data_IF_638135163396
#
_entry.id   IF_638135163396
#
_cell.length_a   1.000
_cell.length_b   1.000
_cell.length_c   1.000
_cell.angle_alpha   90.00
_cell.angle_beta   90.00
_cell.angle_gamma   90.00
#
_symmetry.space_group_name_H-M   'P 1'
#
loop_
_entity.id
_entity.type
_entity.pdbx_description
1 polymer ?
#
# COMPACT_ATOMS: atom_id res chain seq x y z
N UNK A 1 56.88 -56.91 -2.25
CA UNK A 1 55.99 -55.80 -1.78
C UNK A 1 55.91 -54.22 -2.05
N UNK A 2 54.49 -54.19 -2.93
CA UNK A 2 54.04 -53.59 -3.21
C UNK A 2 53.11 -52.60 -2.26
N UNK A 3 53.02 -50.99 -1.76
CA UNK A 3 52.37 -50.66 -0.90
C UNK A 3 51.15 -50.12 -1.78
N UNK A 4 50.11 -50.42 -1.15
CA UNK A 4 48.43 -50.60 -1.39
C UNK A 4 48.47 -48.38 -1.33
N UNK A 5 48.23 -47.98 -2.56
CA UNK A 5 47.96 -46.67 -3.03
C UNK A 5 46.40 -46.12 -2.74
N UNK A 6 45.51 -46.41 -1.80
CA UNK A 6 43.92 -46.43 -1.77
C UNK A 6 43.27 -45.90 -0.73
N UNK A 7 43.71 -45.12 -0.01
CA UNK A 7 43.12 -44.13 0.86
C UNK A 7 43.08 -43.09 1.35
N UNK A 8 43.51 -41.85 0.18
CA UNK A 8 43.76 -40.59 0.59
C UNK A 8 42.49 -39.39 -0.38
N UNK A 9 41.90 -40.71 -0.65
CA UNK A 9 40.92 -40.00 -1.26
C UNK A 9 39.65 -39.36 -1.26
N UNK A 10 39.30 -40.13 -0.07
CA UNK A 10 38.03 -39.92 0.73
C UNK A 10 37.86 -39.43 1.42
N UNK A 11 38.95 -38.50 2.26
CA UNK A 11 38.41 -37.47 3.01
C UNK A 11 38.46 -36.03 2.19
N UNK A 12 38.67 -35.76 1.37
CA UNK A 12 38.99 -34.61 0.52
C UNK A 12 37.28 -34.04 0.24
N UNK A 13 36.97 -35.31 -0.41
CA UNK A 13 35.66 -35.14 -1.19
C UNK A 13 34.44 -34.87 -0.08
N UNK A 14 34.36 -35.51 1.33
CA UNK A 14 33.52 -34.91 2.37
C UNK A 14 33.63 -33.84 2.86
N UNK A 15 34.81 -33.06 2.63
CA UNK A 15 35.07 -31.98 3.39
C UNK A 15 34.66 -30.76 2.57
N UNK A 16 35.32 -31.30 1.74
CA UNK A 16 34.51 -30.30 0.10
C UNK A 16 32.99 -30.41 -0.19
N UNK A 17 32.51 -31.30 0.17
CA UNK A 17 30.89 -31.70 0.27
C UNK A 17 30.21 -31.09 1.52
N UNK A 18 30.94 -30.34 2.65
CA UNK A 18 30.22 -30.75 3.51
C UNK A 18 30.58 -28.81 3.98
N UNK A 19 31.37 -28.11 2.99
CA UNK A 19 31.53 -26.64 2.86
C UNK A 19 30.81 -26.38 2.13
N UNK A 20 30.40 -26.93 0.97
CA UNK A 20 29.40 -26.49 -0.10
C UNK A 20 28.13 -26.36 0.30
N UNK A 21 27.62 -27.33 1.34
CA UNK A 21 26.55 -27.63 1.82
C UNK A 21 26.14 -26.52 3.19
N UNK A 22 27.33 -26.12 4.17
CA UNK A 22 27.09 -25.05 4.70
C UNK A 22 26.94 -23.42 4.13
N UNK A 23 27.88 -23.56 2.97
CA UNK A 23 27.56 -22.26 2.41
C UNK A 23 26.00 -22.01 1.64
N UNK A 24 24.93 -22.79 1.36
CA UNK A 24 24.24 -23.14 1.06
C UNK A 24 23.09 -22.18 1.95
N UNK A 25 23.07 -22.55 3.15
CA UNK A 25 21.99 -22.60 4.29
C UNK A 25 22.06 -20.76 4.82
N UNK A 26 23.08 -19.97 4.44
CA UNK A 26 23.53 -18.31 4.40
C UNK A 26 22.77 -17.83 4.00
N UNK A 27 22.21 -18.11 2.60
CA UNK A 27 21.44 -17.26 1.47
C UNK A 27 19.98 -16.79 1.45
N UNK A 28 19.48 -17.23 2.81
CA UNK A 28 18.03 -17.67 2.84
C UNK A 28 17.17 -16.13 3.59
N UNK A 29 18.21 -15.48 4.43
CA UNK A 29 17.79 -14.44 5.85
C UNK A 29 17.46 -12.85 5.45
N UNK A 30 17.20 -12.60 3.97
CA UNK A 30 16.54 -11.47 3.88
C UNK A 30 15.04 -11.72 3.70
N UNK A 31 14.58 -11.92 4.75
CA UNK A 31 12.85 -10.92 4.72
C UNK A 31 13.00 -9.28 4.91
N UNK A 32 12.15 -9.04 4.25
CA UNK A 32 11.42 -8.05 4.15
C UNK A 32 10.44 -7.74 4.79
N UNK A 33 10.18 -7.10 6.20
CA UNK A 33 9.26 -6.61 6.61
C UNK A 33 8.25 -5.89 5.82
N UNK A 34 6.76 -5.69 5.82
CA UNK A 34 5.69 -5.22 5.12
C UNK A 34 4.96 -4.66 6.82
N UNK A 35 4.83 -3.58 7.00
CA UNK A 35 4.57 -3.08 8.04
C UNK A 35 2.84 -2.69 7.12
N UNK A 36 1.75 -2.40 7.69
CA UNK A 36 0.49 -1.78 7.15
C UNK A 36 -0.44 -1.10 8.38
N UNK A 37 -0.17 0.04 8.02
CA UNK A 37 -1.06 1.36 8.98
C UNK A 37 -2.11 1.86 8.45
N UNK A 38 -3.16 1.69 9.01
CA UNK A 38 -4.96 2.14 9.35
C UNK A 38 -5.16 1.01 8.35
N UNK A 39 -6.62 0.92 8.17
CA UNK A 39 -7.52 -0.11 7.85
C UNK A 39 -7.76 -0.32 6.53
N UNK A 40 -6.96 -1.11 5.84
CA UNK A 40 -6.74 -1.68 4.56
C UNK A 40 -8.66 -2.23 4.16
N UNK A 41 -9.69 -1.32 3.42
CA UNK A 41 -10.41 -1.75 3.50
C UNK A 41 -10.86 -3.23 1.91
N UNK A 42 -11.52 -3.98 1.99
CA UNK A 42 -11.63 -5.10 1.27
C UNK A 42 -12.45 -3.85 -0.43
N UNK A 43 -12.68 -4.08 -1.61
CA UNK A 43 -14.00 -4.05 -2.38
C UNK A 43 -15.19 -4.48 -1.94
N UNK A 44 -15.47 -5.37 -1.11
CA UNK A 44 -16.75 -5.71 -0.15
C UNK A 44 -16.95 -4.65 0.40
N UNK A 45 -16.15 -4.35 1.25
CA UNK A 45 -16.10 -3.62 2.45
C UNK A 45 -17.27 -2.10 1.76
N UNK A 46 -16.36 -1.88 0.55
CA UNK A 46 -16.49 -0.50 -0.07
C UNK A 46 -17.51 -0.75 -0.65
N UNK A 47 -18.06 -1.70 -1.49
CA UNK A 47 -19.11 -2.22 -1.99
C UNK A 47 -20.86 -1.90 -1.16
N UNK A 48 -20.27 -2.14 0.28
CA UNK A 48 -21.41 -1.88 0.73
C UNK A 48 -21.74 -0.55 1.28
N UNK A 49 -21.39 0.55 0.82
CA UNK A 49 -21.64 1.85 0.89
C UNK A 49 -22.44 2.00 -0.20
N UNK A 50 -23.49 2.34 0.24
CA UNK A 50 -24.44 2.82 -0.95
C UNK A 50 -24.70 4.18 -0.91
N UNK A 51 -25.30 4.94 -1.83
CA UNK A 51 -25.70 6.53 -1.85
C UNK A 51 -27.22 6.28 -1.37
N UNK A 52 -27.39 7.59 -0.67
CA UNK A 52 -28.27 7.72 0.44
C UNK A 52 -28.14 7.27 2.16
N UNK A 53 -26.88 6.38 1.93
CA UNK A 53 -26.55 6.12 3.55
C UNK A 53 -26.07 7.59 4.55
N UNK A 54 -26.32 7.46 5.70
CA UNK A 54 -26.03 8.81 6.47
C UNK A 54 -24.58 8.25 7.12
N UNK A 55 -24.03 9.54 7.47
CA UNK A 55 -22.74 9.71 7.49
C UNK A 55 -22.44 8.73 9.11
N UNK A 56 -23.83 8.73 10.25
CA UNK A 56 -23.69 7.19 10.91
C UNK A 56 -23.35 6.03 10.70
N UNK A 57 -24.06 5.80 9.53
CA UNK A 57 -24.27 4.46 8.72
C UNK A 57 -22.75 4.38 8.57
N UNK A 58 -22.09 5.48 7.64
CA UNK A 58 -20.42 5.08 7.45
C UNK A 58 -19.88 4.79 8.22
N UNK A 59 -20.15 5.65 9.37
CA UNK A 59 -18.71 4.91 10.42
C UNK A 59 -19.50 3.95 11.01
N UNK A 60 -20.41 3.69 11.57
CA UNK A 60 -20.49 2.24 11.84
C UNK A 60 -20.09 1.22 11.14
N UNK A 61 -20.22 0.88 9.68
CA UNK A 61 -19.70 0.23 8.86
C UNK A 61 -18.09 0.14 8.46
N UNK A 62 -17.71 1.47 8.56
CA UNK A 62 -16.23 2.00 7.93
C UNK A 62 -14.98 2.14 9.42
N UNK A 63 -15.58 2.71 10.07
CA UNK A 63 -14.98 2.94 11.41
C UNK A 63 -14.80 4.45 11.37
N UNK A 64 -14.28 5.40 12.15
CA UNK A 64 -14.01 6.74 12.41
C UNK A 64 -13.06 6.94 11.42
N UNK A 65 -13.54 8.06 10.69
CA UNK A 65 -12.47 8.77 9.74
C UNK A 65 -11.20 9.09 10.23
N UNK A 66 -10.27 9.04 8.91
CA UNK A 66 -9.31 9.40 10.00
C UNK A 66 -8.74 11.27 9.79
N UNK A 67 -9.73 11.68 8.59
CA UNK A 67 -9.63 12.93 8.58
C UNK A 67 -11.27 13.59 8.19
N UNK A 68 -11.81 14.32 8.08
CA UNK A 68 -12.84 15.32 7.07
C UNK A 68 -12.79 16.32 6.72
N UNK A 69 -13.33 16.78 5.65
CA UNK A 69 -13.25 17.91 5.42
C UNK A 69 -14.36 18.20 4.45
N UNK A 70 -14.60 19.93 3.87
CA UNK A 70 -15.66 20.34 2.97
C UNK A 70 -15.55 20.44 1.94
N UNK A 71 -15.97 19.80 1.10
CA UNK A 71 -15.71 19.57 -0.33
C UNK A 71 -17.33 20.12 -0.83
N UNK A 72 -17.20 20.86 -1.79
CA UNK A 72 -18.60 22.06 -2.34
C UNK A 72 -19.19 22.05 -1.09
N UNK A 73 -20.73 21.55 -1.81
CA UNK A 73 -21.83 22.35 -0.82
C UNK A 73 -22.38 20.51 0.64
N UNK A 74 -21.35 20.22 0.02
CA UNK A 74 -20.84 18.49 1.38
C UNK A 74 -19.73 18.01 2.29
N UNK A 75 -20.02 17.33 2.48
CA UNK A 75 -18.68 16.85 3.44
C UNK A 75 -18.22 15.49 2.80
N UNK A 76 -16.50 15.08 3.36
CA UNK A 76 -15.99 13.75 2.80
C UNK A 76 -15.23 13.73 4.36
N UNK A 77 -15.39 12.32 4.31
CA UNK A 77 -14.85 11.36 5.00
C UNK A 77 -13.76 10.74 4.56
N UNK A 78 -12.52 10.76 5.00
CA UNK A 78 -11.14 10.28 4.40
C UNK A 78 -11.28 9.16 5.33
N UNK A 79 -10.43 8.25 4.99
CA UNK A 79 -9.58 6.62 5.22
C UNK A 79 -8.48 6.62 4.61
N UNK A 80 -7.11 6.33 5.25
CA UNK A 80 -6.01 6.74 5.30
C UNK A 80 -5.32 5.63 5.45
N UNK A 81 -4.62 4.50 4.88
CA UNK A 81 -3.92 3.36 4.77
C UNK A 81 -2.42 3.37 4.23
N UNK A 82 -1.74 3.00 4.71
CA UNK A 82 -0.57 2.77 4.10
C UNK A 82 0.48 0.94 4.39
N UNK A 83 1.05 1.30 2.88
CA UNK A 83 2.05 0.15 3.27
C UNK A 83 3.31 0.52 3.16
N UNK A 84 4.05 0.17 4.54
CA UNK A 84 5.52 0.52 4.87
C UNK A 84 6.13 -0.60 4.91
N UNK A 85 7.96 -0.18 4.23
CA UNK A 85 8.24 -1.35 3.72
C UNK A 85 9.88 -1.29 4.52
N UNK A 86 10.37 -2.14 5.72
CA UNK A 86 11.19 -2.10 6.29
C UNK A 86 12.36 -3.20 5.76
N UNK A 87 13.92 -2.88 5.38
CA UNK A 87 14.76 -3.60 5.12
C UNK A 87 15.62 -3.56 7.03
N UNK A 88 15.93 -4.69 7.38
CA UNK A 88 16.25 -5.09 8.64
C UNK A 88 17.88 -3.76 9.39
N UNK A 89 18.09 -3.15 8.46
CA UNK A 89 19.36 -1.71 8.15
C UNK A 89 19.22 -0.43 7.90
N UNK A 90 17.73 -0.44 6.80
CA UNK A 90 17.05 0.72 6.32
C UNK A 90 16.16 1.40 7.06
N UNK A 91 16.16 2.83 6.83
CA UNK A 91 14.92 3.63 7.57
C UNK A 91 13.78 3.15 6.64
N UNK A 92 12.39 3.19 7.16
CA UNK A 92 11.01 2.50 6.71
C UNK A 92 11.18 3.37 5.59
N UNK A 93 10.14 2.84 4.68
CA UNK A 93 10.12 3.12 3.02
C UNK A 93 8.18 3.30 2.90
N UNK A 94 7.98 4.30 3.25
CA UNK A 94 6.50 3.98 2.51
C UNK A 94 6.18 3.40 0.97
N UNK A 95 5.45 2.26 0.48
CA UNK A 95 5.31 1.62 -0.88
C UNK A 95 4.17 1.93 -1.52
N UNK A 96 3.32 2.74 -0.44
CA UNK A 96 1.45 2.69 -1.43
C UNK A 96 1.01 3.21 -0.05
N UNK A 97 0.08 3.75 -0.39
CA UNK A 97 -0.77 4.16 0.09
C UNK A 97 -2.21 4.38 -0.35
N UNK A 98 -3.29 4.19 0.52
CA UNK A 98 -4.70 4.15 -0.33
C UNK A 98 -5.11 4.99 0.46
N UNK A 99 -6.12 5.68 0.11
CA UNK A 99 -6.88 6.82 0.52
C UNK A 99 -8.57 6.76 0.02
N UNK A 100 -9.54 5.97 0.76
CA UNK A 100 -10.96 6.04 0.65
C UNK A 100 -11.57 7.18 0.67
N UNK A 101 -12.11 7.80 0.17
CA UNK A 101 -12.92 9.04 0.20
C UNK A 101 -14.67 8.47 0.08
N UNK A 102 -15.23 9.09 0.88
CA UNK A 102 -16.70 8.89 0.92
C UNK A 102 -17.41 10.17 0.98
N UNK A 103 -18.04 10.40 0.15
CA UNK A 103 -18.79 12.29 -0.35
C UNK A 103 -19.68 12.42 0.16
N UNK A 104 -20.57 13.37 0.86
CA UNK A 104 -21.79 13.46 1.10
C UNK A 104 -22.29 15.36 0.45
N UNK A 105 -23.38 14.55 0.16
CA UNK A 105 -24.43 15.85 0.39
C UNK A 105 -24.19 17.04 0.95
N UNK A 106 -25.03 17.80 0.70
CA UNK A 106 -25.74 19.09 1.97
C UNK A 106 -26.20 18.56 2.59
N UNK A 107 -27.54 17.74 2.56
CA UNK A 107 -28.07 16.56 3.56
C UNK A 107 -27.53 15.76 4.08
N UNK A 108 -25.95 15.48 4.15
CA UNK A 108 -25.16 14.15 4.74
C UNK A 108 -25.57 13.01 4.60
N UNK A 109 -26.11 12.66 3.30
CA UNK A 109 -26.21 11.50 2.78
C UNK A 109 -24.94 11.18 1.76
N UNK A 110 -24.28 10.17 1.65
CA UNK A 110 -23.67 9.46 0.95
C UNK A 110 -24.16 9.87 -0.79
N UNK A 111 -23.34 10.42 -1.32
CA UNK A 111 -23.45 10.81 -2.49
C UNK A 111 -22.01 9.97 -3.82
N UNK A 112 -21.09 9.89 -3.14
CA UNK A 112 -20.43 9.53 -4.11
C UNK A 112 -19.21 8.78 -3.02
N UNK A 113 -18.55 7.40 -3.52
CA UNK A 113 -17.30 6.56 -2.80
C UNK A 113 -15.96 6.31 -4.00
N UNK A 114 -14.95 7.00 -3.62
CA UNK A 114 -13.70 6.80 -4.64
C UNK A 114 -12.71 6.14 -3.56
N UNK A 115 -11.77 5.13 -3.78
CA UNK A 115 -10.86 4.84 -3.80
C UNK A 115 -9.87 4.72 -4.61
N UNK A 116 -8.85 5.91 -3.94
CA UNK A 116 -7.84 6.56 -4.25
C UNK A 116 -6.35 5.87 -3.89
N UNK A 117 -5.22 5.46 -5.15
CA UNK A 117 -4.34 5.05 -4.78
C UNK A 117 -3.12 5.73 -5.94
N UNK A 118 -1.62 4.91 -6.20
CA UNK A 118 -0.88 5.73 -6.93
C UNK A 118 -0.55 4.64 -7.83
N UNK A 119 -1.20 4.83 -9.13
CA UNK A 119 -0.79 4.41 -10.51
C UNK A 119 0.00 5.07 -10.98
N UNK A 120 1.33 4.53 -11.94
CA UNK A 120 2.13 5.57 -12.76
C UNK A 120 2.55 6.33 -12.28
N UNK A 121 2.75 6.74 -11.08
CA UNK A 121 3.38 8.03 -10.41
C UNK A 121 1.88 9.39 -10.06
N UNK A 122 0.66 8.62 -10.66
CA UNK A 122 -0.33 9.94 -10.45
C UNK A 122 -1.19 8.94 -9.44
N UNK A 123 -2.21 10.05 -8.89
CA UNK A 123 -3.11 9.31 -8.02
C UNK A 123 -4.51 9.08 -9.26
N UNK A 124 -4.87 8.05 -9.05
CA UNK A 124 -6.20 6.87 -9.45
C UNK A 124 -7.05 6.84 -9.07
N UNK A 125 -8.32 6.78 -9.50
CA UNK A 125 -9.56 6.14 -8.52
C UNK A 125 -9.39 4.46 -9.05
N UNK A 126 -9.37 3.79 -8.02
CA UNK A 126 -10.20 2.03 -8.41
C UNK A 126 -11.02 2.48 -8.61
N UNK A 127 -12.27 2.39 -8.21
CA UNK A 127 -13.41 2.96 -8.24
C UNK A 127 -14.23 3.24 -9.73
N UNK A 128 -13.38 4.10 -9.65
CA UNK A 128 -13.98 5.16 -10.71
C UNK A 128 -13.13 4.37 -11.85
N UNK A 129 -12.10 3.81 -12.47
CA UNK A 129 -11.33 3.40 -13.18
C UNK A 129 -10.50 5.17 -14.08
N UNK A 130 -10.42 6.34 -13.08
CA UNK A 130 -9.87 7.38 -13.55
C UNK A 130 -9.05 8.16 -12.71
N UNK A 131 -7.94 9.13 -13.45
CA UNK A 131 -7.49 10.20 -12.57
C UNK A 131 -8.25 10.84 -12.39
N UNK A 132 -8.27 11.76 -11.44
CA UNK A 132 -8.54 12.87 -11.00
C UNK A 132 -8.51 13.97 -11.87
N UNK A 133 -9.23 14.61 -12.52
CA UNK A 133 -9.28 15.94 -13.18
C UNK A 133 -8.51 16.72 -12.33
N UNK A 134 -7.49 17.47 -13.23
CA UNK A 134 -6.87 18.97 -12.80
C UNK A 134 -8.14 19.62 -12.18
N UNK A 135 -7.92 20.28 -11.07
CA UNK A 135 -9.59 21.49 -10.94
C UNK A 135 -10.66 20.57 -9.43
N UNK A 136 -10.16 19.27 -9.43
CA UNK A 136 -11.54 18.24 -9.10
C UNK A 136 -11.24 19.17 -7.51
N UNK A 137 -12.89 19.17 -7.07
CA UNK A 137 -13.06 20.03 -5.92
C UNK A 137 -12.10 20.00 -4.61
N UNK A 138 -11.47 18.43 -4.40
CA UNK A 138 -10.65 18.05 -3.47
C UNK A 138 -9.34 17.82 -3.95
N UNK A 139 -8.84 18.31 -4.99
CA UNK A 139 -7.17 18.24 -5.36
C UNK A 139 -6.37 18.93 -4.31
N UNK A 140 -6.95 20.09 -4.23
CA UNK A 140 -5.53 20.22 -2.91
C UNK A 140 -5.49 19.00 -1.86
N UNK A 141 -6.41 18.48 -1.27
CA UNK A 141 -6.39 17.48 0.09
C UNK A 141 -5.80 16.57 -0.92
N UNK A 142 -5.73 15.81 -1.82
CA UNK A 142 -5.74 14.70 -2.43
C UNK A 142 -4.36 14.97 -2.50
N UNK A 143 -4.00 16.01 -3.20
CA UNK A 143 -1.83 16.08 -3.28
C UNK A 143 -2.04 15.95 -1.74
N UNK A 144 -2.16 17.11 -0.82
CA UNK A 144 -1.93 16.39 0.61
C UNK A 144 -1.68 15.21 1.05
N UNK A 145 -2.76 14.82 1.07
CA UNK A 145 -2.81 13.16 1.53
C UNK A 145 -1.86 12.11 0.67
N UNK A 146 -1.53 12.65 -0.98
CA UNK A 146 0.02 12.01 -1.60
C UNK A 146 0.93 12.62 -1.57
N UNK A 147 1.33 13.60 -0.96
CA UNK A 147 2.19 14.21 -0.22
C UNK A 147 3.82 13.68 -0.31
N UNK A 148 4.82 12.87 -1.15
CA UNK A 148 6.28 12.37 -0.36
C UNK A 148 5.90 10.74 -0.93
N UNK A 149 4.62 10.43 -1.47
CA UNK A 149 5.03 9.53 -2.88
C UNK A 149 5.08 9.34 -3.98
N UNK A 150 5.68 9.02 -4.61
CA UNK A 150 6.53 8.92 -5.64
C UNK A 150 7.30 10.13 -6.05
N UNK A 151 8.13 10.19 -7.38
CA UNK A 151 9.23 11.28 -7.57
C UNK A 151 8.03 12.70 -7.90
N UNK A 152 8.77 13.79 -7.82
CA UNK A 152 7.96 15.27 -8.05
C UNK A 152 7.55 14.95 -9.29
N UNK A 153 6.12 14.91 -9.52
CA UNK A 153 5.41 14.45 -10.95
C UNK A 153 3.93 15.21 -10.47
N UNK A 154 3.05 15.83 -11.33
CA UNK A 154 1.79 15.82 -11.60
C UNK A 154 1.41 14.90 -11.10
N UNK A 155 0.75 14.80 -9.40
CA UNK A 155 0.75 13.49 -9.36
C UNK A 155 -1.54 13.49 -10.15
N UNK A 156 -1.51 14.88 -10.91
CA UNK A 156 -3.10 14.90 -11.95
C UNK A 156 -2.70 15.04 -13.50
N UNK A 157 -3.38 14.30 -13.90
CA UNK A 157 -3.60 14.00 -15.47
C UNK A 157 -3.28 15.47 -15.86
N UNK A 158 -2.45 15.85 -16.62
CA UNK A 158 -2.42 17.01 -17.57
C UNK A 158 -3.68 17.13 -17.82
N UNK A 159 -4.24 18.07 -18.36
CA UNK A 159 -5.33 18.54 -18.78
C UNK A 159 -5.21 18.97 -20.27
#
# INVERSE_FOLDING_TARGET
>A
MRPDATSRTRGTAASVLALALASATLLGACSQDVIKHGHQFRDTDLQAIQPGMSQEQVKTSLGSPATTAVVGNGNAYYYISSTMSQNSLLKETEKDRQVVAVYFNDGGMVDNVANYGMKDGKVFDYISRKTPAPGAKDEGILKQMFRGLGKKTNIFGDG
#
